data_IF_142425132605
#
_entry.id   IF_142425132605
#
_cell.length_a   1.000
_cell.length_b   1.000
_cell.length_c   1.000
_cell.angle_alpha   90.00
_cell.angle_beta   90.00
_cell.angle_gamma   90.00
#
_symmetry.space_group_name_H-M   'P 1'
#
loop_
_entity.id
_entity.type
_entity.pdbx_description
1 polymer ?
#
# COMPACT_ATOMS: atom_id res chain seq x y z
N UNK A 1 16.25 -15.51 34.25
CA UNK A 1 16.57 -15.89 32.84
C UNK A 1 15.66 -15.19 31.83
N UNK A 2 17.02 -14.80 30.59
CA UNK A 2 16.60 -14.21 29.75
C UNK A 2 16.14 -15.36 29.22
N UNK A 3 15.14 -15.15 28.45
CA UNK A 3 14.58 -15.69 27.33
C UNK A 3 15.39 -15.88 26.49
N UNK A 4 16.02 -16.53 25.71
CA UNK A 4 16.78 -16.94 24.43
C UNK A 4 15.60 -16.60 23.39
N UNK A 5 15.67 -15.35 22.63
CA UNK A 5 14.90 -15.33 20.88
C UNK A 5 16.04 -16.43 20.63
N UNK A 6 14.55 -17.40 20.09
CA UNK A 6 15.06 -17.95 19.19
C UNK A 6 15.03 -17.16 17.72
N UNK A 7 16.12 -16.84 17.51
CA UNK A 7 16.59 -16.40 15.56
C UNK A 7 15.38 -16.97 15.05
N UNK A 8 14.41 -16.02 14.67
CA UNK A 8 13.77 -16.62 13.58
C UNK A 8 14.27 -17.53 12.19
N UNK A 9 14.53 -18.45 11.65
CA UNK A 9 15.06 -18.61 10.64
C UNK A 9 14.09 -18.26 8.99
N UNK A 10 14.97 -17.26 8.74
CA UNK A 10 13.79 -16.95 7.65
C UNK A 10 13.78 -17.86 6.85
N UNK A 11 11.97 -18.07 5.89
CA UNK A 11 12.10 -19.18 5.03
C UNK A 11 13.03 -18.61 3.85
N UNK A 12 13.26 -19.90 3.08
CA UNK A 12 14.00 -20.22 1.64
C UNK A 12 12.58 -20.45 0.88
N UNK A 13 12.58 -19.96 0.04
CA UNK A 13 11.33 -19.58 -0.97
C UNK A 13 11.31 -20.96 -2.01
N UNK A 14 10.64 -21.50 -2.88
CA UNK A 14 11.06 -22.17 -3.71
C UNK A 14 10.50 -20.98 -5.11
N UNK A 15 10.26 -20.94 -6.08
CA UNK A 15 10.28 -19.89 -6.86
C UNK A 15 8.46 -19.90 -7.88
N UNK A 16 7.99 -21.04 -6.88
CA UNK A 16 6.36 -20.94 -7.09
C UNK A 16 5.72 -21.03 -6.22
N UNK A 17 6.14 -20.47 -4.81
CA UNK A 17 5.97 -19.94 -3.69
C UNK A 17 4.54 -19.17 -3.21
N UNK A 18 3.26 -18.51 -3.28
CA UNK A 18 2.82 -17.40 -3.10
C UNK A 18 3.53 -16.40 -1.97
N UNK A 19 3.26 -15.16 -2.78
CA UNK A 19 3.68 -13.88 -2.37
C UNK A 19 2.56 -13.21 -2.56
N UNK A 20 2.46 -12.37 -1.45
CA UNK A 20 1.88 -11.00 -1.70
C UNK A 20 2.31 -9.75 -0.96
N UNK A 21 3.15 -8.37 -1.53
CA UNK A 21 3.77 -7.45 -1.08
C UNK A 21 2.99 -6.44 -0.76
N UNK A 22 1.55 -6.38 -0.85
CA UNK A 22 0.55 -5.02 -0.51
C UNK A 22 -0.72 -5.42 -0.50
N UNK A 23 -0.78 -5.15 0.77
CA UNK A 23 -2.02 -5.71 0.96
C UNK A 23 -2.29 -4.30 2.45
N UNK A 24 -3.88 -4.37 3.10
CA UNK A 24 -4.47 -3.14 3.68
C UNK A 24 -5.31 -3.85 4.43
N UNK A 25 -5.34 -3.20 5.80
CA UNK A 25 -6.11 -3.83 7.22
C UNK A 25 -6.92 -2.04 7.17
N UNK A 26 -7.73 -2.98 8.41
CA UNK A 26 -8.71 -1.87 9.43
C UNK A 26 -7.57 -0.32 9.86
N UNK A 27 -6.04 -1.00 9.65
CA UNK A 27 -4.95 0.32 9.98
C UNK A 27 -5.19 1.50 9.26
N UNK A 28 -5.80 1.13 8.57
CA UNK A 28 -5.96 2.34 6.87
C UNK A 28 -7.01 2.48 6.68
N UNK A 29 -7.46 2.83 5.54
CA UNK A 29 -8.73 2.36 4.52
C UNK A 29 -9.54 0.63 4.42
N UNK A 30 -8.69 -0.51 4.73
CA UNK A 30 -8.91 -1.43 4.17
C UNK A 30 -10.11 -2.41 5.15
N UNK A 31 -10.81 -3.46 5.40
CA UNK A 31 -11.96 -3.79 6.22
C UNK A 31 -11.05 -5.29 6.52
N UNK A 32 -10.22 -5.61 6.38
CA UNK A 32 -9.39 -7.04 6.87
C UNK A 32 -9.09 -6.58 8.52
N UNK A 33 -9.89 -7.35 9.48
CA UNK A 33 -8.94 -7.65 10.29
C UNK A 33 -7.31 -8.20 10.50
N UNK A 34 -6.07 -8.21 11.12
CA UNK A 34 -4.67 -8.63 10.85
C UNK A 34 -4.92 -9.78 10.90
N UNK A 35 -5.85 -10.97 11.97
CA UNK A 35 -6.63 -12.26 11.94
C UNK A 35 -7.01 -12.68 11.35
N UNK A 36 -8.24 -12.18 10.17
CA UNK A 36 -8.69 -12.90 9.15
C UNK A 36 -7.46 -12.71 7.85
N UNK A 37 -6.46 -11.66 7.67
CA UNK A 37 -6.18 -11.83 6.55
C UNK A 37 -5.11 -12.70 6.47
N UNK A 38 -4.12 -12.72 7.95
CA UNK A 38 -3.29 -13.50 8.28
C UNK A 38 -3.54 -14.77 7.98
N UNK A 39 -4.92 -15.36 8.37
CA UNK A 39 -5.51 -16.55 8.50
C UNK A 39 -5.98 -16.97 7.28
N UNK A 40 -6.77 -15.94 6.17
CA UNK A 40 -6.50 -16.31 4.71
C UNK A 40 -5.51 -16.80 3.86
N UNK A 41 -4.16 -16.04 4.43
CA UNK A 41 -2.80 -16.04 3.88
C UNK A 41 -2.80 -17.11 3.90
N UNK A 42 -2.61 -17.69 5.00
CA UNK A 42 -2.38 -19.09 5.86
C UNK A 42 -3.01 -20.28 5.09
N UNK A 43 -4.40 -20.26 5.04
CA UNK A 43 -5.13 -21.45 4.40
C UNK A 43 -5.01 -21.42 2.77
N UNK A 44 -4.47 -20.16 2.15
CA UNK A 44 -4.42 -19.80 0.58
C UNK A 44 -2.75 -20.58 0.89
N UNK A 45 -1.91 -21.23 1.30
CA UNK A 45 -0.43 -21.25 1.10
C UNK A 45 0.35 -20.27 1.03
N UNK A 46 0.20 -18.99 1.14
CA UNK A 46 0.74 -17.69 0.81
C UNK A 46 2.15 -18.17 1.74
N UNK A 47 3.05 -18.44 1.46
CA UNK A 47 4.55 -17.89 2.13
C UNK A 47 4.95 -16.47 2.74
N UNK A 48 5.04 -15.64 2.16
CA UNK A 48 5.38 -14.35 2.39
C UNK A 48 4.71 -13.53 2.06
N UNK A 49 4.00 -12.54 3.21
CA UNK A 49 3.36 -10.92 2.66
C UNK A 49 3.56 -9.83 3.42
N UNK A 50 3.14 -8.81 3.00
CA UNK A 50 3.47 -7.39 3.33
C UNK A 50 2.29 -6.67 3.70
N UNK A 51 1.63 -6.17 4.71
CA UNK A 51 1.16 -5.30 4.96
C UNK A 51 1.45 -4.08 5.55
N UNK A 52 0.73 -2.87 4.26
CA UNK A 52 1.14 -1.83 3.76
C UNK A 52 0.04 -1.00 3.74
N UNK A 53 -0.51 -0.69 5.33
CA UNK A 53 -1.83 -0.03 5.51
C UNK A 53 -0.81 1.48 5.23
N UNK A 54 -1.95 2.48 4.16
CA UNK A 54 -1.81 4.13 4.08
C UNK A 54 -1.00 4.57 5.54
N UNK A 55 0.07 5.22 4.91
CA UNK A 55 0.37 6.01 6.29
C UNK A 55 0.07 5.28 7.69
N UNK A 56 0.41 3.78 7.83
CA UNK A 56 0.50 3.39 8.99
C UNK A 56 0.80 2.44 9.35
N UNK A 57 1.64 1.87 10.46
CA UNK A 57 2.20 0.61 10.99
C UNK A 57 1.48 -0.18 12.13
N UNK A 58 0.35 0.34 12.15
CA UNK A 58 -0.47 -0.22 13.71
C UNK A 58 -1.05 -1.72 13.56
N UNK A 59 -1.20 -2.57 12.19
CA UNK A 59 -1.40 -3.60 12.62
C UNK A 59 -0.38 -4.49 11.56
N UNK A 60 1.06 -4.03 12.05
CA UNK A 60 2.22 -4.46 11.40
C UNK A 60 2.67 -5.69 12.22
N UNK A 61 2.94 -5.11 13.89
CA UNK A 61 3.21 -6.05 14.65
C UNK A 61 2.26 -7.36 15.39
N UNK A 62 1.14 -6.86 14.96
CA UNK A 62 -0.15 -8.21 15.50
C UNK A 62 0.13 -9.52 14.22
N UNK A 63 0.40 -8.32 12.93
CA UNK A 63 0.39 -9.66 11.87
C UNK A 63 1.39 -10.31 11.76
N UNK A 64 2.62 -9.72 12.14
CA UNK A 64 3.95 -10.57 12.48
C UNK A 64 3.90 -11.90 13.25
N UNK A 65 3.03 -11.52 14.33
CA UNK A 65 2.79 -12.45 15.44
C UNK A 65 1.98 -13.37 14.90
N UNK A 66 1.39 -13.18 14.33
CA UNK A 66 0.42 -14.25 13.95
C UNK A 66 0.79 -14.68 12.41
N UNK A 67 1.51 -14.47 11.90
CA UNK A 67 2.04 -14.84 10.73
C UNK A 67 3.20 -15.73 11.28
N UNK A 68 3.90 -15.74 12.59
CA UNK A 68 4.81 -16.65 12.94
C UNK A 68 4.33 -17.95 13.63
N UNK A 69 3.07 -17.74 14.05
CA UNK A 69 2.05 -18.55 14.54
C UNK A 69 1.20 -19.56 13.66
N UNK A 70 0.99 -19.21 12.27
CA UNK A 70 0.18 -19.77 11.15
C UNK A 70 0.85 -20.23 9.71
N UNK A 71 2.77 -20.05 9.93
CA UNK A 71 3.19 -20.16 9.04
C UNK A 71 3.42 -19.40 7.81
N UNK A 72 3.44 -17.92 8.12
CA UNK A 72 3.38 -16.84 6.79
C UNK A 72 4.35 -15.91 7.18
N UNK A 73 4.95 -15.40 6.44
CA UNK A 73 6.01 -14.42 6.67
C UNK A 73 5.87 -13.34 6.58
N UNK A 74 5.41 -12.47 7.72
CA UNK A 74 5.06 -11.02 7.04
C UNK A 74 6.34 -9.95 7.07
N UNK A 75 6.50 -9.80 6.09
CA UNK A 75 7.30 -8.51 5.87
C UNK A 75 6.20 -7.23 6.72
N UNK A 76 7.27 -6.09 7.36
CA UNK A 76 7.18 -5.44 7.55
C UNK A 76 7.04 -4.17 6.28
N UNK A 77 5.86 -3.68 6.40
CA UNK A 77 5.23 -2.42 5.08
C UNK A 77 4.47 -1.49 5.45
N UNK A 78 4.59 -0.12 4.70
CA UNK A 78 3.69 0.83 5.05
C UNK A 78 3.79 1.25 3.50
N UNK A 79 2.39 1.53 3.25
CA UNK A 79 2.29 2.35 1.88
C UNK A 79 2.18 4.06 2.20
N UNK A 80 3.31 4.74 2.30
CA UNK A 80 3.19 5.99 2.51
C UNK A 80 2.73 7.10 1.03
N UNK A 81 1.52 7.68 1.82
CA UNK A 81 1.26 8.79 0.66
C UNK A 81 2.44 10.39 0.63
N UNK A 82 2.87 10.06 -0.96
CA UNK A 82 3.77 11.16 -0.75
C UNK A 82 3.39 11.95 -2.02
N UNK A 83 4.41 13.57 -2.34
CA UNK A 83 3.98 14.54 -3.14
C UNK A 83 5.46 14.73 -3.74
N UNK A 84 5.36 14.84 -5.00
CA UNK A 84 7.09 14.92 -5.99
C UNK A 84 6.34 15.46 -7.38
N UNK A 85 6.82 16.97 -7.44
CA UNK A 85 6.54 17.75 -8.49
C UNK A 85 4.95 17.51 -9.16
N UNK A 86 4.24 17.88 -7.39
CA UNK A 86 2.69 18.82 -7.32
C UNK A 86 2.03 17.33 -7.67
N UNK A 87 2.29 16.26 -7.38
CA UNK A 87 1.85 15.38 -7.45
C UNK A 87 1.30 14.43 -6.70
N UNK A 88 0.50 13.33 -6.41
CA UNK A 88 0.60 12.42 -5.36
C UNK A 88 1.12 11.06 -5.86
N UNK A 89 1.68 10.75 -5.04
CA UNK A 89 2.72 9.09 -5.27
C UNK A 89 2.28 8.45 -3.88
N UNK A 90 2.30 7.45 -4.40
CA UNK A 90 2.53 5.91 -3.19
C UNK A 90 3.80 5.49 -3.15
N UNK A 91 3.94 5.60 -2.23
CA UNK A 91 5.61 4.68 -1.93
C UNK A 91 5.09 3.37 -0.97
N UNK A 92 5.54 2.06 -1.11
CA UNK A 92 5.69 1.08 -0.69
C UNK A 92 6.90 0.98 0.61
N UNK A 93 7.05 1.09 1.12
CA UNK A 93 8.70 0.97 2.23
C UNK A 93 8.34 -0.27 3.04
N UNK A 94 9.32 -1.12 2.88
CA UNK A 94 9.40 -2.30 3.21
C UNK A 94 10.73 -2.38 4.63
N UNK A 95 10.56 -3.31 5.39
CA UNK A 95 11.83 -3.62 6.05
C UNK A 95 11.61 -2.96 7.13
N UNK A 96 11.30 -1.42 7.89
CA UNK A 96 11.02 -1.16 8.87
C UNK A 96 9.80 -1.48 9.85
N UNK A 97 10.48 -1.72 11.16
CA UNK A 97 9.76 -2.32 11.94
C UNK A 97 9.18 -0.94 12.69
N UNK A 98 7.92 -1.00 13.34
CA UNK A 98 7.11 0.21 13.80
C UNK A 98 7.94 0.33 15.42
N UNK A 99 8.56 -0.88 16.16
CA UNK A 99 8.30 -1.05 17.28
C UNK A 99 10.20 -0.67 17.37
N UNK A 100 11.01 0.10 16.51
CA UNK A 100 12.40 0.26 16.27
C UNK A 100 11.73 2.19 17.48
N UNK A 101 13.23 1.92 18.23
CA UNK A 101 13.27 3.28 18.87
C UNK A 101 14.90 3.86 18.75
N UNK A 102 15.55 3.64 17.70
CA UNK A 102 16.84 3.91 17.57
C UNK A 102 16.73 5.22 16.49
N UNK A 103 17.82 5.82 16.26
CA UNK A 103 18.19 7.23 16.27
C UNK A 103 18.24 7.22 14.58
N UNK A 104 18.54 6.21 13.96
CA UNK A 104 18.38 5.60 12.05
C UNK A 104 16.59 5.77 11.75
N UNK A 105 15.62 5.12 12.40
CA UNK A 105 14.64 5.64 12.32
C UNK A 105 13.61 6.15 13.01
N UNK A 106 14.50 7.25 13.71
CA UNK A 106 13.20 8.28 14.38
C UNK A 106 12.48 9.22 13.12
N UNK A 107 13.68 9.65 12.08
CA UNK A 107 12.85 10.51 10.90
C UNK A 107 11.73 9.90 10.24
N UNK A 108 11.57 8.52 9.97
CA UNK A 108 10.84 8.01 9.40
C UNK A 108 9.32 7.59 10.17
N UNK A 109 9.82 7.52 10.91
CA UNK A 109 8.48 7.26 12.43
C UNK A 109 8.18 8.68 12.69
N UNK A 110 8.68 9.90 12.51
CA UNK A 110 8.24 11.21 12.53
C UNK A 110 7.39 11.33 11.55
N UNK A 111 7.91 11.31 10.53
CA UNK A 111 6.72 11.57 8.93
C UNK A 111 5.49 10.68 9.16
N UNK A 112 5.18 9.27 9.69
CA UNK A 112 4.05 8.93 9.57
C UNK A 112 3.58 9.12 10.66
N UNK A 113 4.01 9.76 12.23
CA UNK A 113 3.33 10.02 13.02
C UNK A 113 3.18 11.65 12.33
N UNK A 114 3.48 12.46 11.94
CA UNK A 114 2.93 13.88 11.21
C UNK A 114 1.91 13.42 10.18
N UNK A 115 1.83 12.48 9.21
CA UNK A 115 0.26 12.26 8.57
C UNK A 115 -1.08 11.85 9.28
N UNK A 116 -0.24 11.05 10.37
CA UNK A 116 -1.05 10.49 11.05
C UNK A 116 -2.35 11.57 11.96
N UNK A 117 -1.01 12.70 12.25
CA UNK A 117 -1.87 13.86 12.77
C UNK A 117 -2.36 15.01 11.85
N UNK A 118 -1.65 15.13 10.80
CA UNK A 118 -2.71 15.72 9.52
C UNK A 118 -3.64 14.88 9.29
N UNK A 119 -3.70 14.03 8.78
CA UNK A 119 -5.19 12.96 8.68
C UNK A 119 -6.25 13.18 9.64
N UNK A 120 -5.83 12.96 11.05
CA UNK A 120 -6.80 13.42 12.31
C UNK A 120 -7.49 15.07 12.40
N UNK A 121 -6.32 15.85 11.74
CA UNK A 121 -7.08 17.36 11.87
C UNK A 121 -7.63 17.51 10.71
N UNK A 122 -7.58 16.72 9.44
CA UNK A 122 -8.29 17.09 8.11
C UNK A 122 -9.69 16.06 7.98
N UNK A 123 -10.16 15.46 8.91
CA UNK A 123 -10.93 14.49 9.56
C UNK A 123 -12.06 14.86 10.48
N UNK A 124 -11.36 15.48 11.26
CA UNK A 124 -12.28 17.11 12.52
C UNK A 124 -13.12 17.68 11.25
N UNK A 125 -11.38 18.87 10.90
CA UNK A 125 -12.39 19.58 9.85
C UNK A 125 -13.54 19.06 8.86
N UNK A 126 -13.39 18.50 8.05
CA UNK A 126 -14.22 17.39 7.16
C UNK A 126 -15.51 17.11 7.88
N UNK A 127 -15.55 16.62 9.02
CA UNK A 127 -16.69 16.05 10.12
C UNK A 127 -17.48 17.50 9.92
N UNK A 128 -17.05 18.56 10.61
CA UNK A 128 -17.69 19.63 11.04
C UNK A 128 -18.05 20.66 10.18
N UNK A 129 -17.22 20.84 8.81
CA UNK A 129 -17.88 20.71 7.59
C UNK A 129 -18.79 20.65 7.26
N UNK A 130 -18.75 18.89 7.01
CA UNK A 130 -20.00 18.52 7.05
C UNK A 130 -21.42 18.41 7.61
N UNK A 131 -21.29 18.30 9.06
CA UNK A 131 -22.42 18.39 9.85
C UNK A 131 -22.67 20.12 9.74
N UNK A 132 -22.10 21.21 9.77
CA UNK A 132 -22.74 22.40 9.64
C UNK A 132 -23.33 22.67 8.53
N UNK A 133 -22.92 21.92 7.54
CA UNK A 133 -23.67 21.85 6.01
C UNK A 133 -25.53 21.32 6.58
N UNK A 134 -25.77 20.47 7.50
CA UNK A 134 -26.79 20.12 7.37
C UNK A 134 -27.07 18.63 7.46
N UNK A 135 -26.02 17.75 7.43
CA UNK A 135 -25.41 16.85 7.04
C UNK A 135 -24.83 16.38 8.07
N UNK A 136 -25.61 15.52 9.51
CA UNK A 136 -25.30 15.06 10.53
C UNK A 136 -24.51 13.40 10.46
N UNK A 137 -23.52 13.27 11.06
CA UNK A 137 -22.36 11.99 10.83
C UNK A 137 -22.93 10.90 12.04
N UNK A 138 -23.99 10.62 12.56
CA UNK A 138 -23.68 10.24 14.18
C UNK A 138 -23.63 8.46 13.61
N UNK A 139 -23.39 7.87 12.78
CA UNK A 139 -22.58 6.30 12.41
C UNK A 139 -21.04 6.52 12.52
N UNK A 140 -20.66 7.63 12.87
CA UNK A 140 -18.99 8.09 12.66
C UNK A 140 -18.42 7.19 13.57
N UNK A 141 -18.61 7.31 15.13
CA UNK A 141 -18.14 6.00 15.74
C UNK A 141 -18.22 4.82 15.56
N UNK A 142 -19.52 4.56 14.88
CA UNK A 142 -19.71 2.93 14.77
C UNK A 142 -18.83 2.68 13.01
N UNK A 143 -18.31 3.75 12.63
CA UNK A 143 -17.72 3.34 11.15
C UNK A 143 -16.26 3.21 11.67
N UNK A 144 -15.69 3.94 12.72
CA UNK A 144 -14.41 4.26 13.17
C UNK A 144 -14.10 2.92 14.16
N UNK A 145 -14.75 2.44 14.92
CA UNK A 145 -15.04 1.36 15.76
C UNK A 145 -13.55 0.96 16.48
N UNK A 146 -13.76 2.46 16.92
CA UNK A 146 -12.44 2.55 18.33
C UNK A 146 -11.06 2.78 17.98
N UNK A 147 -10.88 2.83 16.39
CA UNK A 147 -9.79 4.03 15.48
C UNK A 147 -9.68 4.84 15.57
N UNK A 148 -8.40 5.98 15.56
CA UNK A 148 -8.23 6.96 14.78
C UNK A 148 -9.24 7.43 13.66
N UNK A 149 -9.86 8.52 14.01
CA UNK A 149 -10.94 8.70 12.99
C UNK A 149 -10.18 9.71 11.73
N UNK A 150 -10.19 8.94 10.69
CA UNK A 150 -9.29 9.54 9.50
C UNK A 150 -10.12 10.46 8.15
N UNK A 151 -10.15 10.77 7.37
CA UNK A 151 -10.97 11.41 6.35
C UNK A 151 -11.47 10.15 6.05
N UNK A 152 -11.17 9.20 5.32
CA UNK A 152 -11.81 7.43 4.84
C UNK A 152 -13.02 7.43 6.00
N UNK A 153 -12.55 7.58 7.06
CA UNK A 153 -13.97 7.35 8.07
C UNK A 153 -15.37 8.18 7.65
N UNK A 154 -14.78 9.27 7.98
CA UNK A 154 -15.81 10.70 8.11
C UNK A 154 -16.37 10.32 6.19
N UNK A 155 -16.17 9.83 4.97
CA UNK A 155 -16.36 10.05 3.74
C UNK A 155 -16.99 8.60 3.99
N UNK A 156 -17.08 7.71 4.53
CA UNK A 156 -17.68 6.58 4.50
C UNK A 156 -19.12 6.77 5.51
N UNK A 157 -18.56 7.05 6.29
CA UNK A 157 -19.84 7.95 6.89
C UNK A 157 -20.51 8.29 6.74
N UNK A 158 -20.58 9.56 5.46
CA UNK A 158 -21.80 10.23 4.83
C UNK A 158 -22.31 9.51 3.94
N UNK A 159 -21.47 8.21 3.20
CA UNK A 159 -21.65 7.83 1.92
C UNK A 159 -23.34 6.26 3.21
N UNK A 160 -22.57 6.06 4.18
CA UNK A 160 -24.12 5.34 5.20
C UNK A 160 -24.88 5.87 5.62
N UNK A 161 -24.92 7.50 5.91
CA UNK A 161 -25.75 7.81 5.61
C UNK A 161 -26.81 8.86 4.56
N UNK A 162 -26.23 8.37 3.83
CA UNK A 162 -27.03 8.28 2.42
C UNK A 162 -26.80 10.11 2.14
N UNK A 163 -26.10 10.85 2.55
CA UNK A 163 -25.66 12.27 1.96
C UNK A 163 -25.29 12.09 0.55
N UNK A 164 -24.12 11.16 0.28
CA UNK A 164 -23.18 11.27 -0.91
C UNK A 164 -23.74 9.44 -1.27
N UNK A 165 -23.30 9.28 -2.39
CA UNK A 165 -23.82 8.09 -3.53
C UNK A 165 -22.41 6.70 -3.17
N UNK A 166 -21.17 7.92 -3.18
CA UNK A 166 -19.70 7.25 -3.36
C UNK A 166 -18.85 7.82 -3.03
N UNK A 167 -17.50 7.53 -2.14
CA UNK A 167 -16.41 8.21 -2.03
C UNK A 167 -16.29 9.24 -2.87
N UNK A 168 -16.32 9.31 -4.60
CA UNK A 168 -16.10 10.43 -5.48
C UNK A 168 -16.91 11.76 -4.68
N UNK A 169 -18.38 11.60 -4.20
CA UNK A 169 -19.07 12.48 -4.12
C UNK A 169 -18.81 12.85 -2.63
N UNK A 170 -18.54 11.91 -1.75
CA UNK A 170 -17.82 12.39 -0.82
C UNK A 170 -16.55 13.29 -0.35
N UNK A 171 -15.64 13.10 -1.24
CA UNK A 171 -14.39 13.64 -1.04
C UNK A 171 -14.86 15.35 -1.76
N UNK A 172 -15.73 15.19 -3.59
CA UNK A 172 -16.29 16.45 -3.57
C UNK A 172 -16.98 17.36 -2.45
N UNK A 173 -18.25 16.54 -1.77
CA UNK A 173 -18.52 17.43 -1.10
C UNK A 173 -17.42 18.06 0.02
N UNK A 174 -16.90 17.46 0.91
CA UNK A 174 -15.76 17.93 1.54
C UNK A 174 -14.59 19.28 0.81
N UNK A 175 -14.61 18.95 -0.55
CA UNK A 175 -13.80 20.37 -0.95
C UNK A 175 -14.63 21.63 -1.57
N UNK A 176 -15.69 21.32 -2.13
CA UNK A 176 -16.82 21.74 -2.24
C UNK A 176 -17.14 23.12 -0.62
N UNK A 177 -16.96 22.02 0.26
CA UNK A 177 -17.08 22.71 2.20
C UNK A 177 -15.64 23.70 2.09
N UNK A 178 -14.99 23.31 1.19
CA UNK A 178 -13.78 24.58 1.75
C UNK A 178 -12.72 23.50 2.78
N UNK A 179 -13.14 21.76 3.03
CA UNK A 179 -12.11 21.33 3.77
C UNK A 179 -11.22 20.21 2.87
N UNK A 180 -10.30 20.01 3.30
CA UNK A 180 -9.54 18.74 2.70
C UNK A 180 -9.38 17.62 3.11
N UNK A 181 -8.77 16.27 2.75
CA UNK A 181 -8.48 14.70 3.08
C UNK A 181 -7.57 14.32 2.80
N UNK A 182 -6.66 14.99 2.38
CA UNK A 182 -5.33 14.68 2.12
C UNK A 182 -4.55 15.07 2.94
N UNK A 183 -3.39 13.81 3.17
CA UNK A 183 -2.13 14.32 3.63
C UNK A 183 -0.78 13.22 2.63
N UNK A 184 0.42 14.45 2.72
CA UNK A 184 1.13 13.71 1.94
C UNK A 184 2.59 14.33 2.17
N UNK A 185 3.83 13.36 2.20
CA UNK A 185 4.79 13.75 2.93
C UNK A 185 6.01 14.45 1.73
N UNK A 186 6.62 15.01 1.41
CA UNK A 186 7.78 14.87 0.50
C UNK A 186 8.10 13.92 0.01
N UNK A 187 8.44 13.43 -1.44
CA UNK A 187 9.22 12.05 -1.42
C UNK A 187 10.33 11.29 -1.27
N UNK A 188 11.07 13.04 -1.68
CA UNK A 188 12.43 12.66 -1.64
C UNK A 188 12.71 12.64 -0.02
N UNK A 189 12.33 13.21 0.80
CA UNK A 189 12.64 13.17 2.73
C UNK A 189 12.72 11.84 2.68
N UNK A 190 11.10 11.24 2.28
CA UNK A 190 10.34 10.24 3.10
C UNK A 190 11.28 8.94 2.52
N UNK A 191 11.78 8.69 1.34
CA UNK A 191 12.95 7.89 0.71
C UNK A 191 14.22 8.34 1.41
N UNK A 192 14.79 9.65 1.44
CA UNK A 192 15.89 9.12 2.38
C UNK A 192 15.96 9.06 4.00
N UNK A 193 14.70 9.26 4.70
CA UNK A 193 14.45 8.94 6.04
C UNK A 193 13.98 6.77 5.98
N UNK A 194 13.42 6.46 4.87
CA UNK A 194 13.30 5.08 4.47
C UNK A 194 14.73 4.35 4.89
N UNK A 195 15.37 5.18 4.04
CA UNK A 195 16.86 4.39 3.84
C UNK A 195 18.11 4.47 5.24
N UNK A 196 17.56 5.70 5.85
CA UNK A 196 18.59 5.62 6.48
C UNK A 196 17.93 4.53 7.92
N UNK A 197 16.06 4.26 7.92
CA UNK A 197 15.80 3.19 8.80
C UNK A 197 16.19 2.00 8.29
N UNK A 198 17.28 1.67 6.83
CA UNK A 198 17.27 0.56 6.47
C UNK A 198 16.26 -0.05 5.44
N UNK A 199 15.09 0.92 5.19
CA UNK A 199 14.02 0.58 4.18
C UNK A 199 14.38 0.35 2.96
N UNK A 200 13.62 -0.49 2.35
CA UNK A 200 13.35 -0.46 0.58
C UNK A 200 12.57 0.13 -0.03
N UNK A 201 12.49 0.98 -0.74
CA UNK A 201 12.01 1.91 -1.12
C UNK A 201 11.01 1.82 -2.63
N UNK A 202 9.94 1.39 -2.98
CA UNK A 202 9.09 1.05 -3.97
C UNK A 202 8.06 1.65 -4.52
N UNK A 203 7.94 2.34 -5.48
CA UNK A 203 6.83 3.20 -6.13
C UNK A 203 5.79 2.22 -6.19
N UNK A 204 4.53 2.36 -5.64
CA UNK A 204 3.35 1.38 -5.56
C UNK A 204 2.56 1.51 -7.09
N UNK A 205 1.71 0.02 -7.65
CA UNK A 205 1.05 0.41 -8.94
C UNK A 205 1.78 1.85 -9.64
N UNK A 206 2.10 1.57 -10.15
CA UNK A 206 2.81 2.50 -10.94
C UNK A 206 2.38 3.16 -12.64
N UNK A 207 1.48 1.66 -12.79
CA UNK A 207 0.52 1.94 -14.07
C UNK A 207 -1.05 2.24 -13.29
N UNK A 208 -1.63 2.50 -12.48
CA UNK A 208 -2.68 2.92 -12.51
C UNK A 208 -3.03 4.44 -12.89
N UNK A 209 -4.16 4.60 -13.85
CA UNK A 209 -4.84 5.61 -14.43
C UNK A 209 -5.34 6.65 -13.93
N UNK A 210 -5.54 6.24 -12.38
CA UNK A 210 -6.31 6.84 -11.42
C UNK A 210 -6.16 8.36 -11.10
N UNK A 211 -6.34 8.62 -10.23
CA UNK A 211 -6.44 10.31 -9.57
C UNK A 211 -4.42 10.72 -10.26
N UNK A 212 -3.43 10.38 -9.92
CA UNK A 212 -2.26 10.85 -10.55
C UNK A 212 -1.93 10.64 -11.89
N UNK A 213 -2.33 9.64 -12.91
CA UNK A 213 -1.93 8.88 -13.95
C UNK A 213 -0.83 7.96 -14.16
N UNK A 214 -0.57 7.25 -14.78
CA UNK A 214 0.75 6.51 -15.03
C UNK A 214 2.29 7.29 -15.21
N UNK A 215 2.64 6.42 -14.22
CA UNK A 215 4.18 6.66 -14.21
C UNK A 215 4.45 7.07 -15.77
N UNK A 216 5.24 7.82 -16.49
CA UNK A 216 5.86 7.61 -17.72
C UNK A 216 7.54 7.57 -17.64
N UNK A 217 8.03 6.88 -18.56
CA UNK A 217 9.34 6.98 -18.66
C UNK A 217 10.36 8.34 -18.48
N UNK A 218 9.85 9.35 -18.20
CA UNK A 218 10.52 10.40 -18.46
C UNK A 218 10.03 10.96 -17.11
N UNK A 219 8.68 10.86 -16.47
CA UNK A 219 9.03 11.21 -14.49
C UNK A 219 10.25 10.16 -14.36
N UNK A 220 9.97 8.87 -14.48
CA UNK A 220 10.76 8.16 -13.76
C UNK A 220 12.38 8.23 -13.45
N UNK A 221 12.45 8.77 -15.23
CA UNK A 221 14.26 9.22 -15.38
C UNK A 221 14.38 10.51 -14.60
N UNK A 222 13.16 11.86 -14.37
CA UNK A 222 13.59 12.82 -13.54
C UNK A 222 13.48 12.74 -11.94
N UNK A 223 12.75 11.36 -11.81
CA UNK A 223 12.04 10.89 -10.62
C UNK A 223 13.79 10.61 -9.74
N UNK A 224 14.52 9.56 -10.54
CA UNK A 224 15.35 8.99 -9.97
C UNK A 224 17.26 9.73 -10.16
N UNK A 225 17.13 10.93 -11.16
CA UNK A 225 17.89 11.99 -11.23
C UNK A 225 18.09 12.30 -9.62
N UNK A 226 17.16 12.24 -8.88
CA UNK A 226 17.37 13.10 -7.52
C UNK A 226 17.12 12.05 -6.14
N UNK A 227 16.12 11.48 -6.33
CA UNK A 227 16.07 10.87 -5.11
C UNK A 227 16.54 9.03 -5.55
N UNK A 228 16.85 8.49 -5.25
CA UNK A 228 17.02 6.65 -5.03
C UNK A 228 16.21 5.64 -5.15
N UNK A 229 15.31 5.78 -5.38
CA UNK A 229 14.19 4.64 -5.45
C UNK A 229 14.54 3.38 -6.18
N UNK A 230 14.23 2.42 -4.89
CA UNK A 230 14.87 1.28 -5.25
C UNK A 230 14.07 0.39 -6.06
N UNK A 231 12.76 0.89 -6.51
CA UNK A 231 12.48 -0.84 -7.32
C UNK A 231 10.41 0.14 -7.93
N UNK A 232 9.89 -0.96 -8.75
CA UNK A 232 8.60 -0.14 -9.05
C UNK A 232 7.73 -1.95 -8.71
N UNK A 233 6.70 -1.35 -8.72
CA UNK A 233 5.55 -2.50 -8.60
C UNK A 233 5.10 -3.03 -9.55
N UNK A 234 5.53 -3.57 -10.23
CA UNK A 234 5.30 -4.14 -11.60
C UNK A 234 4.43 -5.41 -11.97
N UNK A 235 4.44 -6.15 -10.91
CA UNK A 235 2.91 -6.69 -10.76
C UNK A 235 1.83 -6.21 -9.82
N UNK A 236 0.34 -6.42 -10.42
CA UNK A 236 -0.37 -6.04 -9.71
C UNK A 236 -1.72 -6.17 -9.89
N UNK A 237 -2.87 -5.90 -9.25
CA UNK A 237 -3.96 -6.79 -9.27
C UNK A 237 -4.76 -6.40 -11.35
N UNK A 238 -4.21 -5.15 -11.61
CA UNK A 238 -5.55 -5.03 -12.57
C UNK A 238 -4.63 -5.06 -13.56
N UNK A 239 -3.27 -5.08 -13.75
CA UNK A 239 -2.40 -4.68 -14.51
C UNK A 239 -2.50 -6.42 -15.46
N UNK A 240 -2.40 -5.64 -17.19
CA UNK A 240 -2.32 -6.76 -18.21
C UNK A 240 -1.04 -6.51 -17.94
N UNK A 241 -0.55 -8.15 -18.45
CA UNK A 241 0.78 -8.50 -19.30
C UNK A 241 1.80 -7.67 -19.83
N UNK A 242 1.26 -6.91 -20.81
CA UNK A 242 1.54 -5.90 -21.65
C UNK A 242 2.54 -4.52 -20.84
N UNK A 243 1.24 -3.84 -19.77
CA UNK A 243 1.58 -3.04 -18.64
C UNK A 243 2.86 -4.02 -17.48
N UNK A 244 2.53 -5.08 -16.65
CA UNK A 244 3.38 -5.71 -16.24
C UNK A 244 4.74 -5.72 -17.25
N UNK A 245 4.93 -6.38 -18.23
CA UNK A 245 5.88 -6.04 -19.00
C UNK A 245 6.79 -4.84 -19.63
N UNK A 246 5.55 -3.72 -19.41
CA UNK A 246 6.87 -2.44 -19.29
C UNK A 246 7.69 -1.86 -18.72
N UNK A 247 6.63 -2.17 -17.17
CA UNK A 247 6.98 -1.98 -15.73
C UNK A 247 8.40 -3.10 -15.13
N UNK A 248 8.10 -4.32 -15.78
CA UNK A 248 9.71 -4.95 -15.29
C UNK A 248 10.75 -4.37 -16.68
N UNK A 249 10.14 -4.56 -17.73
CA UNK A 249 11.68 -3.21 -18.65
C UNK A 249 12.20 -2.21 -18.15
N UNK A 250 10.88 -1.05 -17.79
CA UNK A 250 11.52 0.21 -17.02
C UNK A 250 12.27 -0.03 -15.76
N UNK A 251 12.00 -1.31 -14.86
CA UNK A 251 12.77 -1.87 -13.46
C UNK A 251 14.12 -2.12 -14.11
N UNK A 252 14.21 -3.15 -15.10
CA UNK A 252 15.41 -3.73 -15.76
C UNK A 252 16.40 -2.60 -16.30
N UNK A 253 15.95 -1.85 -17.24
CA UNK A 253 16.82 -1.05 -17.58
C UNK A 253 17.60 -0.01 -16.73
N UNK A 254 16.81 -0.23 -15.22
CA UNK A 254 17.66 1.13 -14.17
C UNK A 254 17.85 0.06 -12.88
N UNK A 255 18.45 -0.56 -13.35
CA UNK A 255 18.87 -1.83 -11.89
C UNK A 255 17.67 -1.45 -10.66
N UNK A 256 16.86 -1.22 -11.41
CA UNK A 256 15.57 -1.50 -10.01
C UNK A 256 14.87 -2.68 -9.76
N UNK A 257 14.50 -3.30 -8.39
CA UNK A 257 13.67 -4.08 -8.11
C UNK A 257 12.30 -4.02 -8.56
N UNK A 258 11.93 -5.08 -8.47
CA UNK A 258 10.41 -5.75 -8.56
C UNK A 258 9.42 -5.74 -7.63
N UNK A 259 8.58 -5.21 -7.68
CA UNK A 259 7.62 -5.84 -6.34
C UNK A 259 6.14 -6.74 -6.75
N UNK A 260 5.33 -7.37 -6.14
CA UNK A 260 4.21 -7.59 -6.54
C UNK A 260 3.45 -7.15 -5.47
N UNK A 261 2.20 -6.77 -5.63
CA UNK A 261 0.79 -6.62 -4.80
C UNK A 261 -0.55 -7.08 -5.60
N UNK A 262 -1.57 -7.33 -4.82
CA UNK A 262 -2.72 -7.36 -4.79
C UNK A 262 -3.58 -5.90 -4.85
N UNK A 263 -2.70 -5.26 -3.58
CA UNK A 263 -3.85 -4.14 -2.92
C UNK A 263 -4.94 -4.29 -2.71
N UNK A 264 -5.14 -5.74 -1.84
CA UNK A 264 -6.63 -5.90 -1.42
C UNK A 264 -6.80 -5.04 -0.11
N UNK A 265 -8.14 -4.42 -0.29
CA UNK A 265 -8.72 -3.82 1.28
C UNK A 265 -9.31 -4.53 1.93
N UNK A 266 -10.56 -5.72 1.16
CA UNK A 266 -11.46 -6.60 1.93
C UNK A 266 -11.21 -7.78 1.07
N UNK A 267 -12.13 -8.39 2.06
CA UNK A 267 -12.72 -9.75 1.53
C UNK A 267 -13.15 -9.81 -0.22
N UNK A 268 -13.03 -10.26 -1.27
CA UNK A 268 -13.29 -10.30 -2.24
C UNK A 268 -13.69 -8.56 -3.05
N UNK A 269 -12.61 -7.51 -2.24
CA UNK A 269 -12.89 -6.16 -2.58
C UNK A 269 -11.37 -5.48 -2.57
N UNK A 270 -10.86 -5.03 -3.61
CA UNK A 270 -11.45 -5.08 -5.19
C UNK A 270 -11.11 -6.56 -5.57
N UNK A 271 -10.13 -7.61 -5.15
CA UNK A 271 -10.08 -8.49 -5.26
C UNK A 271 -9.37 -8.92 -3.89
N UNK A 272 -9.45 -10.37 -3.28
CA UNK A 272 -8.46 -11.19 -2.34
C UNK A 272 -7.42 -11.14 -2.43
N UNK A 273 -6.27 -11.45 -1.65
CA UNK A 273 -5.09 -11.70 -1.84
C UNK A 273 -4.31 -12.36 -2.53
N UNK A 274 -3.36 -11.64 -3.78
CA UNK A 274 -3.38 -12.70 -5.19
C UNK A 274 -1.86 -13.22 -4.53
N UNK A 275 -1.89 -15.03 -5.24
CA UNK A 275 -0.41 -15.41 -5.29
C UNK A 275 -0.10 -15.45 -6.24
N UNK A 276 0.85 -14.01 -6.11
CA UNK A 276 2.28 -14.05 -6.88
C UNK A 276 3.57 -14.93 -6.92
N UNK A 277 3.94 -15.24 -8.06
CA UNK A 277 5.29 -16.10 -7.81
C UNK A 277 6.41 -15.45 -6.71
N UNK A 278 7.11 -16.19 -5.79
CA UNK A 278 8.25 -15.69 -5.61
C UNK A 278 9.48 -15.28 -6.54
N UNK A 279 9.18 -16.24 -7.51
CA UNK A 279 10.15 -15.97 -8.78
C UNK A 279 9.67 -14.82 -9.05
N UNK A 280 8.68 -13.65 -9.32
CA UNK A 280 8.93 -12.57 -9.96
C UNK A 280 9.30 -11.46 -9.10
N UNK A 281 10.03 -11.53 -7.73
CA UNK A 281 10.31 -10.15 -6.99
C UNK A 281 11.27 -10.77 -6.82
N UNK A 282 12.07 -12.20 -7.09
CA UNK A 282 13.25 -12.70 -6.24
C UNK A 282 13.87 -11.26 -5.65
N UNK A 283 14.47 -10.75 -6.99
CA UNK A 283 15.70 -9.55 -6.45
C UNK A 283 15.74 -8.83 -5.00
N UNK A 284 13.82 -8.45 -4.78
CA UNK A 284 13.36 -7.50 -3.36
C UNK A 284 13.40 -8.47 -2.57
N UNK A 285 12.80 -9.55 -2.55
CA UNK A 285 12.64 -10.50 -1.91
C UNK A 285 13.94 -11.44 -0.93
N UNK A 286 14.64 -11.14 -1.41
CA UNK A 286 16.41 -11.17 -1.38
C UNK A 286 16.80 -10.27 -0.75
N UNK A 287 16.70 -9.13 -0.87
CA UNK A 287 17.41 -7.77 -0.30
C UNK A 287 16.33 -7.65 0.93
N UNK A 288 15.33 -8.30 0.93
CA UNK A 288 14.64 -8.34 2.53
C UNK A 288 14.85 -9.61 3.41
N UNK A 289 16.21 -10.27 2.96
CA UNK A 289 16.85 -11.19 3.82
C UNK A 289 15.47 -12.78 3.42
N UNK A 290 14.39 -12.82 2.96
CA UNK A 290 14.09 -13.79 2.72
C UNK A 290 14.25 -14.07 0.75
N UNK A 291 15.48 -15.06 0.38
CA UNK A 291 16.04 -15.31 -0.46
C UNK A 291 15.15 -16.75 -1.42
N UNK A 292 14.87 -16.58 -2.85
CA UNK A 292 14.58 -17.56 -3.16
C UNK A 292 15.37 -18.22 -4.13
N UNK A 293 14.77 -19.96 -3.84
CA UNK A 293 15.63 -20.62 -4.57
C UNK A 293 15.46 -20.22 -6.11
N UNK A 294 16.59 -20.14 -7.28
CA UNK A 294 16.66 -19.81 -8.36
C UNK A 294 16.67 -21.24 -9.26
N UNK A 295 15.89 -21.47 -9.98
CA UNK A 295 16.33 -22.74 -10.87
C UNK A 295 16.85 -21.85 -12.09
N UNK A 296 17.09 -22.26 -13.06
CA UNK A 296 17.53 -21.92 -14.28
C UNK A 296 16.41 -21.51 -15.60
N UNK A 297 15.41 -20.88 -14.60
CA UNK A 297 14.22 -20.66 -15.61
C UNK A 297 14.00 -19.00 -15.57
N UNK A 298 13.14 -19.04 -16.90
CA UNK A 298 12.50 -17.58 -16.96
C UNK A 298 11.95 -17.10 -16.01
N UNK A 299 12.46 -15.71 -15.78
CA UNK A 299 11.58 -15.23 -13.96
C UNK A 299 10.43 -14.81 -14.51
N UNK A 300 9.51 -14.20 -15.55
CA UNK A 300 8.62 -14.32 -15.41
C UNK A 300 7.86 -13.91 -17.37
N UNK A 301 7.36 -14.34 -17.69
CA UNK A 301 6.81 -13.94 -19.60
C UNK A 301 5.30 -13.45 -19.54
N UNK A 302 5.13 -13.00 -20.37
CA UNK A 302 3.52 -12.90 -20.66
C UNK A 302 2.53 -14.20 -20.96
N UNK A 303 1.77 -14.48 -20.56
CA UNK A 303 1.10 -15.73 -20.31
C UNK A 303 1.05 -16.53 -18.92
N UNK A 304 2.48 -15.93 -18.20
CA UNK A 304 2.48 -16.35 -16.70
C UNK A 304 1.37 -16.61 -15.99
N UNK A 305 0.85 -15.23 -15.93
CA UNK A 305 0.13 -14.99 -14.82
C UNK A 305 -1.61 -14.75 -15.10
N UNK A 306 -2.15 -16.22 -14.79
CA UNK A 306 -3.83 -16.78 -14.88
C UNK A 306 -4.37 -15.89 -14.86
N UNK A 307 -3.93 -14.71 -13.68
CA UNK A 307 -4.94 -13.76 -13.26
C UNK A 307 -4.72 -12.41 -13.43
N UNK A 308 -4.11 -12.22 -14.86
CA UNK A 308 -3.54 -11.06 -15.59
C UNK A 308 -4.98 -10.59 -16.08
N UNK A 309 -4.96 -9.16 -16.21
CA UNK A 309 -6.17 -8.10 -16.67
C UNK A 309 -6.60 -8.74 -18.07
N UNK A 310 -7.70 -8.52 -18.23
CA UNK A 310 -7.57 -8.64 -20.12
C UNK A 310 -7.81 -7.28 -20.53
N UNK A 311 -7.03 -7.04 -21.94
CA UNK A 311 -6.77 -5.29 -22.45
C UNK A 311 -8.39 -4.36 -22.37
N UNK A 312 -9.09 -5.09 -22.49
CA UNK A 312 -10.75 -4.36 -22.62
C UNK A 312 -11.47 -4.30 -20.54
N UNK A 313 -10.77 -5.00 -20.06
CA UNK A 313 -11.20 -4.95 -18.87
C UNK A 313 -9.84 -4.17 -17.75
N UNK A 314 -9.15 -3.56 -18.35
CA UNK A 314 -7.80 -2.44 -18.02
C UNK A 314 -8.90 -0.80 -18.03
N UNK A 315 -9.87 -0.94 -18.82
CA UNK A 315 -10.69 0.25 -18.91
C UNK A 315 -11.88 0.39 -18.25
N UNK A 316 -12.20 -0.54 -17.47
CA UNK A 316 -13.15 -0.29 -16.30
C UNK A 316 -13.05 -1.33 -14.99
N UNK A 317 -11.73 -0.10 -14.35
CA UNK A 317 -12.03 -0.19 -12.82
C UNK A 317 -13.12 1.05 -12.57
N UNK A 318 -14.13 0.22 -12.14
CA UNK A 318 -15.38 0.83 -11.51
C UNK A 318 -14.63 2.05 -10.39
N UNK A 319 -15.33 3.33 -10.79
CA UNK A 319 -14.76 4.05 -8.83
C UNK A 319 -14.93 3.65 -7.65
N UNK A 320 -15.39 2.20 -7.84
CA UNK A 320 -15.74 1.54 -6.06
C UNK A 320 -14.71 1.12 -5.33
N UNK A 321 -13.29 0.91 -6.07
CA UNK A 321 -11.99 0.34 -5.48
C UNK A 321 -11.80 2.18 -4.23
N UNK A 322 -11.48 1.46 -3.88
CA UNK A 322 -10.48 2.43 -2.49
C UNK A 322 -10.68 3.54 -2.89
N UNK A 323 -10.93 5.11 -2.19
CA UNK A 323 -10.48 6.03 -2.57
C UNK A 323 -9.25 6.27 -2.59
N UNK A 324 -8.71 6.59 -3.69
CA UNK A 324 -7.48 7.18 -4.10
C UNK A 324 -7.75 8.48 -4.17
N UNK A 325 -7.46 9.43 -2.59
CA UNK A 325 -7.91 10.94 -2.90
C UNK A 325 -8.06 11.53 -4.23
N UNK A 326 -8.94 11.98 -4.49
CA UNK A 326 -9.12 12.26 -5.73
C UNK A 326 -8.82 13.52 -5.46
N UNK A 327 -7.35 13.97 -6.72
CA UNK A 327 -6.91 15.45 -6.64
C UNK A 327 -7.99 16.53 -7.00
N UNK A 328 -8.38 17.57 -6.25
CA UNK A 328 -9.22 18.48 -6.91
C UNK A 328 -8.04 19.20 -7.84
N UNK A 329 -8.27 19.27 -8.71
CA UNK A 329 -7.53 20.21 -9.98
C UNK A 329 -7.97 21.30 -9.50
N UNK A 330 -7.29 22.31 -9.08
CA UNK A 330 -7.19 23.55 -9.06
C UNK A 330 -7.38 24.14 -10.41
N UNK A 331 -8.09 24.48 -11.03
CA UNK A 331 -7.80 25.60 -12.09
C UNK A 331 -7.69 27.15 -11.91
#
# INVERSE_FOLDING_TARGET
>A
MIAEQTATVLPRLQPDDAVDLHLHTLASDGFWTPAELVSFLADHHFRVASICDHDSQRSVLEAMQLGDELGVHIIPGVEVTTNWSGRQWHLLVYGIRPDRSDDDAAEFLAILAELDAELRANAEDARQRIEASGKPLPSLSEVAAGRPVWPFHVLSTAIKEGHVKNLTEAANLVTQLGGSFTADAPLERTVHAAHMAGGICVIAHPGRGDSVGAVTEADLDRMLASIPIDGLEAHYRSYTDAQTALYRRLAFDRGLLVSCGSDSHAPNQPVNPRPFQANWCAGLLARLGVPVTIPNSAVWEPGMDPLAAKPEESKQESPNGSPDVVEATTS
#
